data_IF_513071069817
#
_entry.id   IF_513071069817
#
_cell.length_a   1.000
_cell.length_b   1.000
_cell.length_c   1.000
_cell.angle_alpha   90.00
_cell.angle_beta   90.00
_cell.angle_gamma   90.00
#
_symmetry.space_group_name_H-M   'P 1'
#
loop_
_entity.id
_entity.type
_entity.pdbx_description
1 polymer ?
#
# COMPACT_ATOMS: atom_id res chain seq x y z
N UNK A 1 16.13 -20.83 -8.04
CA UNK A 1 16.05 -19.44 -8.91
C UNK A 1 15.89 -18.25 -7.74
N UNK A 2 17.14 -17.21 -7.92
CA UNK A 2 16.85 -16.32 -7.32
C UNK A 2 16.60 -14.94 -8.29
N UNK A 3 15.79 -14.32 -8.08
CA UNK A 3 14.66 -13.42 -9.19
C UNK A 3 15.78 -12.90 -9.30
N UNK A 4 16.77 -12.27 -10.20
CA UNK A 4 17.25 -10.71 -10.26
C UNK A 4 16.00 -9.83 -11.24
N UNK A 5 15.46 -9.21 -10.11
CA UNK A 5 14.57 -7.79 -10.89
C UNK A 5 15.18 -6.44 -11.01
N UNK A 6 16.38 -6.23 -11.55
CA UNK A 6 16.77 -5.10 -11.49
C UNK A 6 15.39 -4.31 -12.90
N UNK A 7 14.91 -4.40 -13.05
CA UNK A 7 13.34 -4.19 -13.85
C UNK A 7 12.12 -3.67 -13.03
N UNK A 8 12.43 -4.06 -11.41
CA UNK A 8 11.14 -3.33 -10.91
C UNK A 8 11.49 -1.90 -10.03
N UNK A 9 12.29 -1.60 -10.20
CA UNK A 9 12.29 -0.14 -9.51
C UNK A 9 11.59 0.45 -10.66
N UNK A 10 11.54 0.46 -11.72
CA UNK A 10 10.73 1.60 -13.00
C UNK A 10 9.31 0.77 -12.90
N UNK A 11 8.91 -0.28 -12.92
CA UNK A 11 7.67 -1.05 -12.06
C UNK A 11 7.24 0.06 -11.09
N UNK A 12 7.72 0.08 -10.06
CA UNK A 12 7.07 0.54 -8.73
C UNK A 12 6.92 2.24 -9.13
N UNK A 13 7.68 2.71 -9.62
CA UNK A 13 7.25 3.79 -10.27
C UNK A 13 6.57 4.55 -11.14
N UNK A 14 6.13 3.26 -12.58
CA UNK A 14 4.80 3.70 -13.24
C UNK A 14 3.63 3.10 -12.21
N UNK A 15 3.81 1.79 -11.33
CA UNK A 15 2.67 2.22 -10.80
C UNK A 15 2.52 3.55 -9.73
N UNK A 16 3.33 4.20 -9.21
CA UNK A 16 2.93 5.39 -8.19
C UNK A 16 2.29 6.47 -9.31
N UNK A 17 3.13 6.75 -9.90
CA UNK A 17 2.20 7.53 -11.18
C UNK A 17 0.85 7.00 -11.23
N UNK A 18 0.68 5.89 -11.70
CA UNK A 18 -0.69 5.67 -12.28
C UNK A 18 -1.50 5.67 -11.01
N UNK A 19 -1.11 5.24 -10.14
CA UNK A 19 -2.41 5.71 -9.16
C UNK A 19 -2.65 7.08 -8.35
N UNK A 20 -1.18 8.10 -8.86
CA UNK A 20 -1.98 9.46 -8.89
C UNK A 20 -2.44 10.07 -9.56
N UNK A 21 -2.11 9.61 -10.75
CA UNK A 21 -3.24 9.88 -11.61
C UNK A 21 -4.32 9.59 -11.80
N UNK A 22 -4.53 8.48 -11.48
CA UNK A 22 -6.05 7.59 -11.28
C UNK A 22 -6.77 8.31 -9.88
N UNK A 23 -6.05 8.34 -8.86
CA UNK A 23 -6.65 9.48 -7.70
C UNK A 23 -6.97 10.59 -7.76
N UNK A 24 -6.09 11.63 -8.57
CA UNK A 24 -6.39 12.73 -8.73
C UNK A 24 -7.63 12.94 -9.86
N UNK A 25 -7.59 12.04 -10.62
CA UNK A 25 -8.82 12.45 -11.65
C UNK A 25 -10.01 11.98 -10.59
N UNK A 26 -10.09 10.88 -9.80
CA UNK A 26 -11.00 10.74 -9.17
C UNK A 26 -11.39 11.41 -8.00
N UNK A 27 -10.57 12.13 -7.40
CA UNK A 27 -10.92 13.47 -6.70
C UNK A 27 -11.54 14.85 -7.22
N UNK A 28 -10.75 15.17 -8.71
CA UNK A 28 -11.36 16.10 -9.04
C UNK A 28 -12.95 15.69 -9.64
N UNK A 29 -12.82 14.36 -10.31
CA UNK A 29 -14.52 14.18 -10.29
C UNK A 29 -15.36 14.49 -9.13
N UNK A 30 -14.91 13.85 -7.98
CA UNK A 30 -15.38 13.75 -6.47
C UNK A 30 -15.54 15.17 -5.85
N UNK A 31 -14.71 16.43 -7.00
CA UNK A 31 -14.98 17.71 -6.24
C UNK A 31 -15.44 18.25 -6.94
N UNK A 32 -15.34 18.01 -8.60
CA UNK A 32 -15.74 19.28 -9.67
C UNK A 32 -17.48 18.42 -10.61
N UNK A 33 -17.42 17.20 -10.75
CA UNK A 33 -18.53 16.64 -10.67
C UNK A 33 -19.91 17.05 -9.43
N UNK A 34 -20.51 17.57 -9.83
CA UNK A 34 -21.64 18.33 -9.13
C UNK A 34 -22.76 17.28 -9.41
N UNK A 35 -22.42 16.31 -8.38
CA UNK A 35 -23.33 15.04 -8.23
C UNK A 35 -24.54 14.48 -7.97
N UNK A 36 -24.94 15.61 -8.09
CA UNK A 36 -26.51 15.27 -8.72
C UNK A 36 -26.76 14.40 -10.02
N UNK A 37 -25.90 13.88 -10.27
CA UNK A 37 -25.72 12.71 -11.74
C UNK A 37 -27.04 11.85 -10.55
N UNK A 38 -28.33 12.07 -10.96
CA UNK A 38 -29.48 11.11 -10.65
C UNK A 38 -30.20 11.18 -9.07
N UNK A 39 -29.62 12.18 -8.68
CA UNK A 39 -30.14 12.55 -7.22
C UNK A 39 -30.06 11.50 -5.93
N UNK A 40 -28.60 10.99 -6.48
CA UNK A 40 -27.43 10.08 -4.96
C UNK A 40 -26.34 11.09 -4.83
N UNK A 41 -26.13 11.17 -3.60
CA UNK A 41 -24.95 11.61 -3.30
C UNK A 41 -23.30 10.86 -2.95
N UNK A 42 -23.29 11.13 -4.28
CA UNK A 42 -21.74 10.37 -5.15
C UNK A 42 -20.53 10.79 -4.70
N UNK A 43 -20.64 11.73 -4.21
CA UNK A 43 -19.39 12.65 -4.48
C UNK A 43 -18.85 12.52 -3.12
N UNK A 44 -19.14 12.12 -1.72
CA UNK A 44 -18.38 11.39 -0.42
C UNK A 44 -17.72 10.66 -0.87
N UNK A 45 -18.07 9.36 -1.37
CA UNK A 45 -17.42 8.02 -1.86
C UNK A 45 -16.83 8.06 -2.60
N UNK A 46 -16.59 9.13 -3.70
CA UNK A 46 -15.33 9.90 -4.69
C UNK A 46 -14.09 10.19 -4.63
N UNK A 47 -15.02 11.29 -3.14
CA UNK A 47 -13.52 12.14 -2.75
C UNK A 47 -12.68 10.79 -1.62
N UNK A 48 -13.85 9.97 -0.91
CA UNK A 48 -13.05 8.67 0.11
C UNK A 48 -12.14 7.64 -0.94
N UNK A 49 -12.42 7.62 -2.19
CA UNK A 49 -11.74 6.38 -2.54
C UNK A 49 -10.50 7.10 -3.26
N UNK A 50 -11.01 8.41 -3.68
CA UNK A 50 -9.38 9.45 -4.81
C UNK A 50 -8.40 9.55 -3.66
N UNK A 51 -9.07 10.04 -2.25
CA UNK A 51 -8.26 10.19 -0.95
C UNK A 51 -7.08 8.56 -0.50
N UNK A 52 -7.93 8.01 -0.17
CA UNK A 52 -7.63 6.10 -0.17
C UNK A 52 -6.74 6.30 -1.44
N UNK A 53 -6.42 6.43 -2.61
CA UNK A 53 -5.86 5.76 -4.01
C UNK A 53 -4.54 6.01 -3.38
N UNK A 54 -4.70 7.98 -3.22
CA UNK A 54 -3.51 8.77 -3.70
C UNK A 54 -3.06 8.75 -2.36
N UNK A 55 -3.37 7.99 -1.03
CA UNK A 55 -2.87 7.40 0.41
C UNK A 55 -1.78 6.01 -0.16
N UNK A 56 -1.95 5.41 -1.25
CA UNK A 56 -1.79 4.13 -1.44
C UNK A 56 -0.66 4.60 -2.12
N UNK A 57 -0.78 5.37 -3.24
CA UNK A 57 0.19 6.02 -3.76
C UNK A 57 1.29 6.65 -3.12
N UNK A 58 1.36 7.16 -1.89
CA UNK A 58 2.77 7.76 -1.44
C UNK A 58 3.68 6.60 -0.63
N UNK A 59 2.78 4.99 -0.48
CA UNK A 59 3.55 4.01 0.36
C UNK A 59 4.16 3.66 -0.92
N UNK A 60 3.97 3.69 -2.03
CA UNK A 60 4.54 2.96 -3.52
C UNK A 60 5.73 3.98 -4.02
N UNK A 61 5.70 5.61 -3.18
CA UNK A 61 6.56 7.08 -3.45
C UNK A 61 7.46 6.10 -2.88
N UNK A 62 7.36 6.28 -1.68
CA UNK A 62 8.06 6.12 -0.46
C UNK A 62 9.03 4.67 -0.74
N UNK A 63 8.55 3.63 -1.02
CA UNK A 63 9.00 2.28 -1.07
C UNK A 63 9.93 2.43 -2.75
N UNK A 64 9.43 3.74 -3.59
CA UNK A 64 10.49 3.81 -4.72
C UNK A 64 12.12 4.51 -4.11
N UNK A 65 11.33 5.73 -3.49
CA UNK A 65 12.51 6.39 -2.96
C UNK A 65 13.42 6.24 -2.22
N UNK A 66 12.79 5.26 -1.34
CA UNK A 66 13.87 4.23 -0.21
C UNK A 66 14.65 3.09 -1.09
N UNK A 67 13.84 2.27 -2.43
CA UNK A 67 14.92 1.92 -3.32
C UNK A 67 15.79 2.37 -3.94
N UNK A 68 15.05 3.50 -4.14
CA UNK A 68 16.59 4.37 -5.59
C UNK A 68 17.36 4.96 -4.45
N UNK A 69 17.16 5.21 -3.39
CA UNK A 69 18.17 6.10 -2.78
C UNK A 69 19.33 4.53 -1.89
N UNK A 70 18.59 3.45 -1.14
CA UNK A 70 19.29 2.27 -0.67
C UNK A 70 20.38 1.50 -2.11
N UNK A 71 19.89 1.81 -3.41
CA UNK A 71 21.04 1.30 -4.78
C UNK A 71 22.53 2.04 -4.36
N UNK A 72 22.17 3.27 -4.13
CA UNK A 72 23.55 3.57 -2.98
C UNK A 72 24.05 3.14 -2.16
N UNK A 73 23.58 2.24 -1.37
CA UNK A 73 23.83 1.62 0.00
C UNK A 73 23.42 0.27 0.07
N UNK A 74 23.72 -0.21 -0.71
CA UNK A 74 23.99 -2.15 -0.23
C UNK A 74 22.56 -3.10 -0.02
N UNK A 75 22.19 -3.39 -0.81
CA UNK A 75 21.53 -4.93 -0.40
C UNK A 75 20.56 -5.07 0.29
N UNK A 76 19.31 -4.44 0.49
CA UNK A 76 17.96 -4.77 1.58
C UNK A 76 16.65 -5.52 0.63
N UNK A 77 16.43 -6.13 0.63
CA UNK A 77 14.89 -6.87 0.15
C UNK A 77 14.61 -7.85 0.81
N UNK A 78 16.00 -9.21 1.15
CA UNK A 78 15.58 -10.09 1.95
C UNK A 78 15.66 -9.89 3.39
N UNK A 79 15.95 -8.87 3.79
CA UNK A 79 16.28 -9.07 5.95
C UNK A 79 15.08 -8.34 6.20
N UNK A 80 13.99 -7.43 5.45
CA UNK A 80 12.83 -6.89 5.46
C UNK A 80 11.51 -7.95 5.99
N UNK A 81 11.86 -9.04 4.70
CA UNK A 81 10.36 -10.01 4.59
C UNK A 81 10.99 -11.17 5.50
N UNK A 82 12.11 -11.32 5.52
CA UNK A 82 12.65 -12.31 6.97
C UNK A 82 12.33 -11.85 8.17
N UNK A 83 12.23 -10.54 8.70
CA UNK A 83 11.98 -9.94 9.66
C UNK A 83 10.56 -9.54 10.25
N UNK A 84 9.87 -9.78 9.24
CA UNK A 84 8.51 -9.62 9.04
C UNK A 84 7.96 -10.76 8.96
N UNK A 85 8.71 -11.90 8.44
CA UNK A 85 7.98 -13.47 8.70
C UNK A 85 8.25 -13.66 10.21
N UNK A 86 9.31 -13.45 11.27
CA UNK A 86 9.40 -13.49 12.51
C UNK A 86 8.88 -13.03 13.12
N UNK A 87 8.17 -11.61 12.79
CA UNK A 87 7.54 -11.35 13.94
C UNK A 87 6.40 -11.64 13.61
N UNK A 88 5.62 -12.25 12.32
CA UNK A 88 3.81 -12.62 12.53
C UNK A 88 4.55 -14.16 12.99
N UNK A 89 5.64 -14.76 12.87
CA UNK A 89 5.81 -16.05 14.11
C UNK A 89 5.38 -15.37 14.96
N UNK A 90 5.80 -14.26 16.07
CA UNK A 90 5.74 -14.34 17.31
C UNK A 90 4.31 -13.84 17.77
N UNK A 91 3.67 -13.06 16.28
CA UNK A 91 2.32 -13.07 16.60
C UNK A 91 1.18 -13.54 16.48
N UNK A 92 1.70 -14.95 15.88
CA UNK A 92 0.99 -16.07 15.63
C UNK A 92 1.04 -17.07 17.03
N UNK A 93 2.19 -17.19 17.62
CA UNK A 93 2.35 -18.02 19.03
C UNK A 93 1.12 -16.67 20.05
N UNK A 94 1.35 -15.88 20.50
CA UNK A 94 0.96 -14.70 20.81
C UNK A 94 -0.75 -14.95 21.12
N UNK A 95 -1.13 -15.19 19.58
CA UNK A 95 -2.81 -15.23 19.40
C UNK A 95 -2.74 -16.52 19.62
N UNK A 96 -1.82 -17.75 19.62
CA UNK A 96 -2.21 -19.03 19.87
C UNK A 96 -2.40 -19.35 21.29
N UNK A 97 -1.58 -18.45 22.17
CA UNK A 97 -1.39 -18.60 23.97
C UNK A 97 -2.85 -17.59 24.37
N UNK A 98 -3.38 -17.13 23.62
CA UNK A 98 -4.14 -16.07 23.76
C UNK A 98 -5.74 -17.31 23.85
N UNK A 99 -5.63 -17.99 22.46
CA UNK A 99 -6.81 -18.93 22.34
C UNK A 99 -6.94 -19.69 23.03
N UNK A 100 -6.14 -20.08 23.41
CA UNK A 100 -6.18 -21.32 24.46
C UNK A 100 -6.37 -21.28 25.74
N UNK A 101 -6.22 -19.94 25.96
CA UNK A 101 -6.51 -19.40 27.45
C UNK A 101 -8.50 -19.47 27.65
N UNK A 102 -9.15 -19.18 26.28
CA UNK A 102 -10.88 -19.07 26.23
C UNK A 102 -11.37 -20.10 26.41
N UNK A 103 -10.33 -21.48 25.62
CA UNK A 103 -11.16 -22.10 25.56
C UNK A 103 -11.29 -23.60 26.72
N UNK A 104 -10.52 -23.33 27.96
CA UNK A 104 -10.15 -24.30 29.22
C UNK A 104 -10.86 -23.54 30.64
N UNK A 105 -12.01 -23.28 31.15
CA UNK A 105 -12.21 -22.94 32.13
C UNK A 105 -11.35 -23.94 33.18
#
# INVERSE_FOLDING_TARGET
>A
MAVRCIGRCVLLFCLAICFDVVGLVVLLIGIFANLRLNGVFYGDFLIFTGALVVFLSLIWWIMWYTGNVEVAADEPDRSTLDNFAQWARKFSERLSKIEIHHVLP
#
